data_IF_143536669542
#
_entry.id   IF_143536669542
#
_cell.length_a   1.000
_cell.length_b   1.000
_cell.length_c   1.000
_cell.angle_alpha   90.00
_cell.angle_beta   90.00
_cell.angle_gamma   90.00
#
_symmetry.space_group_name_H-M   'P 1'
#
loop_
_entity.id
_entity.type
_entity.pdbx_description
1 polymer ?
#
# COMPACT_ATOMS: atom_id res chain seq x y z
N UNK A 1 20.59 14.50 -49.98
CA UNK A 1 20.40 15.23 -48.62
C UNK A 1 19.32 15.49 -47.96
N UNK A 2 18.38 15.69 -49.05
CA UNK A 2 17.00 16.71 -48.50
C UNK A 2 16.21 15.95 -47.56
N UNK A 3 16.07 14.54 -47.97
CA UNK A 3 15.01 13.42 -47.41
C UNK A 3 15.24 13.39 -45.63
N UNK A 4 16.74 13.72 -45.28
CA UNK A 4 16.71 13.22 -44.02
C UNK A 4 16.36 14.29 -43.15
N UNK A 5 16.52 15.57 -43.65
CA UNK A 5 16.55 16.93 -43.00
C UNK A 5 14.83 17.09 -42.70
N UNK A 6 14.19 16.57 -43.39
CA UNK A 6 12.23 16.73 -43.65
C UNK A 6 12.07 15.40 -42.38
N UNK A 7 12.67 14.65 -42.30
CA UNK A 7 12.29 13.56 -40.93
C UNK A 7 12.74 14.18 -39.47
N UNK A 8 14.04 14.73 -39.60
CA UNK A 8 14.56 15.44 -38.42
C UNK A 8 14.03 16.82 -37.70
N UNK A 9 13.30 17.64 -38.56
CA UNK A 9 12.17 18.66 -38.25
C UNK A 9 10.95 18.74 -37.83
N UNK A 10 10.31 17.39 -38.57
CA UNK A 10 9.07 16.70 -38.57
C UNK A 10 9.21 15.95 -36.92
N UNK A 11 9.98 15.65 -36.48
CA UNK A 11 10.61 14.88 -35.34
C UNK A 11 10.64 15.84 -33.77
N UNK A 12 11.51 16.67 -34.43
CA UNK A 12 11.38 17.80 -33.19
C UNK A 12 10.05 19.09 -33.21
N UNK A 13 9.53 19.01 -34.01
CA UNK A 13 8.08 19.85 -33.84
C UNK A 13 7.11 18.80 -33.22
N UNK A 14 7.06 17.50 -33.38
CA UNK A 14 5.71 16.47 -32.62
C UNK A 14 6.52 16.28 -31.41
N UNK A 15 7.61 16.44 -30.89
CA UNK A 15 8.36 16.51 -29.60
C UNK A 15 8.25 17.74 -29.21
N UNK A 16 8.24 19.31 -29.69
CA UNK A 16 7.84 20.45 -28.99
C UNK A 16 6.38 20.84 -28.66
N UNK A 17 5.30 20.41 -29.35
CA UNK A 17 4.65 20.38 -29.17
C UNK A 17 3.69 19.20 -28.04
N UNK A 18 4.26 18.13 -27.74
CA UNK A 18 4.01 17.00 -26.93
C UNK A 18 4.37 17.40 -25.66
N UNK A 19 5.67 19.07 -25.27
CA UNK A 19 6.25 19.18 -24.07
C UNK A 19 5.53 20.51 -23.71
N UNK A 20 4.67 21.29 -24.84
CA UNK A 20 3.89 22.69 -24.55
C UNK A 20 2.31 21.93 -23.71
N UNK A 21 1.87 21.00 -23.77
CA UNK A 21 0.59 20.30 -23.25
C UNK A 21 0.84 19.97 -21.85
N UNK A 22 1.81 19.27 -21.56
CA UNK A 22 1.99 18.95 -20.31
C UNK A 22 2.20 20.04 -18.77
N UNK A 23 2.59 21.33 -19.36
CA UNK A 23 3.10 22.56 -18.69
C UNK A 23 1.15 23.11 -18.15
N UNK A 24 0.64 22.79 -19.20
CA UNK A 24 -0.59 23.40 -18.82
C UNK A 24 -1.71 22.97 -17.98
N UNK A 25 -1.77 21.48 -16.98
CA UNK A 25 -2.26 20.66 -16.49
C UNK A 25 -1.84 20.94 -14.63
N UNK A 26 -0.60 22.24 -14.49
CA UNK A 26 -0.59 22.35 -12.52
C UNK A 26 -0.68 24.43 -12.72
N UNK A 27 -1.98 24.12 -12.38
CA UNK A 27 -2.51 25.30 -11.65
C UNK A 27 -4.25 25.30 -11.74
N UNK A 28 -5.10 24.45 -11.08
CA UNK A 28 -6.21 24.63 -10.43
C UNK A 28 -6.18 24.91 -8.77
N UNK A 29 -5.80 26.30 -7.92
CA UNK A 29 -5.81 26.47 -6.91
C UNK A 29 -7.89 26.56 -6.49
N UNK A 30 -8.36 25.56 -5.77
CA UNK A 30 -9.33 25.67 -5.41
C UNK A 30 -9.81 26.40 -4.59
N UNK A 31 -10.75 27.50 -4.77
CA UNK A 31 -11.16 28.77 -3.63
C UNK A 31 -11.83 27.76 -2.51
N UNK A 32 -11.46 28.64 -1.77
CA UNK A 32 -11.19 28.28 0.30
C UNK A 32 -12.59 28.19 0.29
N UNK A 33 -13.34 26.74 0.68
CA UNK A 33 -14.67 27.30 1.73
C UNK A 33 -14.94 27.94 2.36
N UNK A 34 -16.35 28.63 2.15
CA UNK A 34 -16.59 29.02 3.46
C UNK A 34 -16.93 28.42 4.67
N UNK A 35 -16.45 28.14 5.96
CA UNK A 35 -16.60 27.78 6.89
C UNK A 35 -18.10 28.24 7.67
N UNK A 36 -19.20 27.86 7.24
CA UNK A 36 -20.33 28.46 8.51
C UNK A 36 -20.19 27.80 9.14
N UNK A 37 -19.92 28.67 10.76
CA UNK A 37 -20.25 28.59 12.09
C UNK A 37 -21.21 28.53 12.55
N UNK A 38 -22.06 27.21 12.51
CA UNK A 38 -23.36 27.24 13.11
C UNK A 38 -23.74 27.34 14.64
N UNK A 39 -23.31 28.16 15.56
CA UNK A 39 -23.26 27.97 16.95
C UNK A 39 -24.83 27.71 17.31
N UNK A 40 -24.69 26.99 18.44
CA UNK A 40 -26.35 26.23 18.70
C UNK A 40 -25.77 25.78 20.57
N UNK A 41 -25.80 26.75 21.37
CA UNK A 41 -25.63 26.11 22.79
C UNK A 41 -26.68 25.26 23.61
N UNK A 42 -26.38 24.01 23.71
CA UNK A 42 -26.62 22.92 24.21
C UNK A 42 -26.44 22.84 25.53
N UNK A 43 -27.03 23.51 26.34
CA UNK A 43 -27.03 24.01 27.92
C UNK A 43 -27.91 22.29 28.68
N UNK A 44 -26.89 21.32 28.76
CA UNK A 44 -27.21 19.81 29.39
C UNK A 44 -26.59 19.86 31.39
N UNK A 45 -27.95 20.24 31.72
CA UNK A 45 -27.67 20.01 33.02
C UNK A 45 -27.02 18.62 33.48
N UNK A 46 -26.06 18.51 33.69
CA UNK A 46 -25.56 17.59 34.39
C UNK A 46 -25.19 17.18 35.72
N UNK A 47 -26.23 16.32 36.24
CA UNK A 47 -26.39 15.84 38.27
C UNK A 47 -24.81 15.36 38.36
N UNK A 48 -23.82 15.58 38.92
CA UNK A 48 -22.55 14.98 39.64
C UNK A 48 -22.81 14.07 40.19
N UNK A 49 -23.06 12.79 40.40
CA UNK A 49 -22.65 11.64 40.88
C UNK A 49 -21.41 10.95 41.19
N UNK A 50 -20.76 11.39 42.29
CA UNK A 50 -19.40 11.24 42.64
C UNK A 50 -19.43 9.61 43.12
N UNK A 51 -19.38 8.76 42.58
CA UNK A 51 -19.10 7.34 42.37
C UNK A 51 -17.70 7.37 43.37
N UNK A 52 -17.25 7.10 44.82
CA UNK A 52 -16.01 6.10 45.17
C UNK A 52 -15.70 5.46 44.43
N UNK A 53 -14.38 4.85 44.05
CA UNK A 53 -14.05 3.82 42.82
C UNK A 53 -13.92 3.02 44.09
N UNK A 54 -14.93 1.74 44.05
CA UNK A 54 -14.15 0.38 44.78
C UNK A 54 -13.00 0.29 43.92
N UNK A 55 -12.26 -0.53 44.56
CA UNK A 55 -10.80 -1.45 44.13
C UNK A 55 -11.22 -2.37 43.50
N UNK A 56 -11.21 -2.34 42.21
CA UNK A 56 -11.33 -3.05 41.08
C UNK A 56 -10.16 -4.08 41.41
N UNK A 57 -10.47 -5.62 41.31
CA UNK A 57 -9.42 -6.68 41.40
C UNK A 57 -9.28 -6.75 40.05
N UNK A 58 -7.84 -6.75 40.12
CA UNK A 58 -6.59 -6.76 39.47
C UNK A 58 -6.78 -7.81 38.43
N UNK A 59 -7.37 -8.06 36.80
CA UNK A 59 -7.34 -9.09 36.73
C UNK A 59 -6.00 -9.59 35.98
N UNK A 60 -5.79 -11.02 36.95
CA UNK A 60 -4.29 -11.96 36.68
C UNK A 60 -3.97 -11.82 34.92
N UNK A 61 -2.83 -11.49 34.66
CA UNK A 61 -2.50 -11.42 33.25
C UNK A 61 -3.14 -12.86 32.63
N UNK A 62 -4.15 -12.54 31.89
CA UNK A 62 -4.31 -13.94 30.89
C UNK A 62 -3.21 -14.37 30.31
N UNK A 63 -2.51 -15.66 30.38
CA UNK A 63 -1.34 -15.91 30.00
C UNK A 63 -1.63 -15.40 28.25
N UNK A 64 -0.56 -14.66 27.64
CA UNK A 64 -0.76 -14.37 26.49
C UNK A 64 -0.48 -15.85 25.95
N UNK A 65 -1.34 -16.20 25.02
CA UNK A 65 -0.79 -17.30 23.99
C UNK A 65 -0.21 -16.98 23.30
N UNK A 66 0.94 -17.05 23.46
CA UNK A 66 2.37 -16.83 22.11
C UNK A 66 1.38 -17.59 21.33
N UNK A 67 1.04 -16.78 20.04
CA UNK A 67 0.91 -17.49 18.68
C UNK A 67 2.13 -18.35 18.66
N UNK A 68 2.18 -19.79 18.44
CA UNK A 68 3.24 -20.67 17.72
C UNK A 68 2.99 -20.14 16.58
N UNK A 69 4.51 -19.28 15.85
CA UNK A 69 4.22 -19.06 14.69
C UNK A 69 3.73 -20.39 13.53
N UNK A 70 2.76 -20.26 13.10
CA UNK A 70 1.68 -21.18 11.93
C UNK A 70 3.11 -20.92 10.68
N UNK A 71 4.37 -22.01 10.58
CA UNK A 71 4.71 -22.05 9.85
C UNK A 71 3.29 -22.35 8.40
N UNK A 72 4.34 -21.43 7.71
CA UNK A 72 3.45 -21.24 6.30
C UNK A 72 3.82 -22.55 5.60
N UNK A 73 2.99 -23.26 5.25
CA UNK A 73 3.31 -24.03 4.08
C UNK A 73 3.40 -23.61 3.02
N UNK A 74 4.36 -24.00 1.86
CA UNK A 74 3.94 -24.25 0.39
C UNK A 74 2.51 -24.18 -0.22
N UNK A 75 2.17 -25.29 0.31
CA UNK A 75 0.73 -25.07 0.05
C UNK A 75 -0.47 -23.68 0.46
N UNK A 76 0.09 -23.05 1.63
CA UNK A 76 -0.81 -22.00 2.06
C UNK A 76 -0.57 -20.87 0.91
N UNK A 77 0.99 -20.91 0.49
CA UNK A 77 1.57 -19.55 -0.37
C UNK A 77 0.78 -19.87 -1.71
N UNK A 78 0.68 -21.20 -2.25
CA UNK A 78 0.14 -21.18 -3.52
C UNK A 78 -1.48 -20.99 -2.94
N UNK A 79 -2.21 -20.80 -2.61
CA UNK A 79 -3.61 -21.13 -2.27
C UNK A 79 -3.48 -18.80 -2.43
N UNK A 80 -2.69 -18.11 -1.30
CA UNK A 80 -3.02 -17.17 -1.78
C UNK A 80 -2.37 -15.96 -2.61
N UNK A 81 -1.43 -16.66 -3.43
CA UNK A 81 -0.71 -16.50 -4.47
C UNK A 81 -2.08 -16.50 -5.86
N UNK A 82 -2.57 -17.60 -5.96
CA UNK A 82 -3.94 -17.58 -6.65
C UNK A 82 -4.85 -16.76 -6.54
N UNK A 83 -5.27 -16.72 -5.18
CA UNK A 83 -6.78 -15.85 -4.80
C UNK A 83 -6.17 -14.53 -5.20
N UNK A 84 -4.93 -13.98 -4.49
CA UNK A 84 -4.73 -12.52 -4.68
C UNK A 84 -4.38 -11.93 -6.47
N UNK A 85 -4.06 -12.83 -7.37
CA UNK A 85 -3.76 -13.02 -8.47
C UNK A 85 -4.98 -12.50 -9.56
N UNK A 86 -5.96 -13.92 -9.13
CA UNK A 86 -7.25 -13.75 -9.55
C UNK A 86 -8.11 -12.29 -9.33
N UNK A 87 -7.80 -11.91 -7.41
CA UNK A 87 -8.87 -10.62 -7.21
C UNK A 87 -8.37 -9.54 -8.17
N UNK A 88 -7.11 -9.28 -8.24
CA UNK A 88 -6.19 -8.14 -8.76
C UNK A 88 -6.41 -8.19 -10.48
N UNK A 89 -6.52 -9.09 -11.04
CA UNK A 89 -6.73 -9.74 -12.41
C UNK A 89 -5.10 -8.95 -12.94
N UNK A 90 -4.68 -10.03 -11.85
CA UNK A 90 -2.74 -9.50 -12.39
C UNK A 90 -1.86 -11.50 -12.61
N UNK A 91 -0.43 -11.35 -13.32
CA UNK A 91 -0.20 -12.57 -13.63
C UNK A 91 0.37 -13.21 -12.11
N UNK A 92 -0.38 -14.33 -12.10
CA UNK A 92 0.15 -14.81 -10.97
C UNK A 92 1.57 -15.45 -10.92
N UNK A 93 1.90 -15.89 -11.56
CA UNK A 93 3.28 -16.40 -12.46
C UNK A 93 4.62 -15.32 -12.16
N UNK A 94 4.16 -13.72 -12.68
CA UNK A 94 4.89 -12.80 -12.45
C UNK A 94 5.18 -12.52 -11.21
N UNK A 95 3.71 -12.25 -10.25
CA UNK A 95 3.47 -12.06 -9.07
C UNK A 95 4.69 -13.10 -7.69
N UNK A 96 4.67 -14.41 -8.48
CA UNK A 96 5.69 -15.35 -7.41
C UNK A 96 6.99 -14.83 -8.31
N UNK A 97 7.50 -15.20 -9.73
CA UNK A 97 8.88 -14.56 -9.73
C UNK A 97 9.31 -13.37 -8.85
N UNK A 98 9.05 -12.29 -8.41
CA UNK A 98 8.43 -11.52 -7.80
C UNK A 98 9.15 -11.34 -6.16
N UNK A 99 8.67 -12.07 -6.31
CA UNK A 99 8.13 -13.42 -4.33
C UNK A 99 9.70 -13.70 -4.25
N UNK A 100 9.92 -14.18 -5.51
CA UNK A 100 11.26 -15.26 -5.11
C UNK A 100 12.39 -14.03 -5.42
N UNK A 101 12.51 -13.09 -6.29
CA UNK A 101 13.50 -12.54 -6.64
C UNK A 101 13.87 -11.32 -5.45
N UNK A 102 13.00 -10.93 -4.24
CA UNK A 102 12.64 -10.60 -3.47
C UNK A 102 13.06 -11.20 -1.90
N UNK A 103 12.94 -11.92 -1.44
CA UNK A 103 13.25 -12.65 -0.95
C UNK A 103 13.53 -14.26 -0.50
N UNK A 104 13.01 -15.22 -2.06
CA UNK A 104 13.39 -16.48 -1.84
C UNK A 104 11.68 -17.23 -1.09
N UNK A 105 10.77 -16.65 -1.53
CA UNK A 105 9.54 -17.03 -0.84
C UNK A 105 9.68 -16.71 1.16
N UNK A 106 10.54 -16.09 1.29
CA UNK A 106 10.91 -15.32 2.48
C UNK A 106 9.94 -14.64 3.47
N UNK A 107 8.91 -14.87 4.49
CA UNK A 107 7.74 -14.01 4.81
C UNK A 107 8.81 -13.27 5.74
N UNK A 108 9.98 -13.47 6.40
CA UNK A 108 10.49 -13.07 7.66
C UNK A 108 11.84 -11.98 6.87
N UNK A 109 12.38 -11.92 5.37
CA UNK A 109 13.56 -11.41 5.23
C UNK A 109 12.89 -10.24 5.42
N UNK A 110 14.86 -9.48 5.74
CA UNK A 110 14.86 -8.29 6.18
C UNK A 110 16.43 -8.16 5.42
N UNK A 111 15.73 -6.85 4.47
CA UNK A 111 17.30 -5.51 3.68
C UNK A 111 16.52 -4.25 4.21
N UNK A 112 17.81 -4.01 5.56
CA UNK A 112 17.38 -2.30 6.24
C UNK A 112 16.30 -2.00 6.23
N UNK A 113 15.03 -0.94 5.60
CA UNK A 113 14.25 -0.54 5.74
C UNK A 113 13.03 -1.91 5.55
N UNK A 114 13.84 -2.26 3.80
CA UNK A 114 12.52 -3.01 3.68
C UNK A 114 12.75 -4.87 4.37
N UNK A 115 11.19 -5.23 3.81
CA UNK A 115 10.69 -6.26 4.97
C UNK A 115 9.68 -7.36 4.04
N UNK A 116 9.43 -8.56 4.45
CA UNK A 116 8.72 -9.08 4.36
C UNK A 116 8.83 -9.90 2.96
N UNK A 117 8.29 -10.56 2.26
CA UNK A 117 7.95 -11.37 1.06
C UNK A 117 8.21 -10.22 0.00
N UNK A 118 7.74 -9.59 -0.22
CA UNK A 118 7.74 -8.52 -1.29
C UNK A 118 8.87 -7.30 -0.83
N UNK A 119 9.31 -7.45 -0.02
CA UNK A 119 10.43 -6.23 0.47
C UNK A 119 9.45 -4.87 0.23
N UNK A 120 8.78 -4.88 1.26
CA UNK A 120 8.09 -3.34 1.17
C UNK A 120 8.88 -2.36 2.17
N UNK A 121 9.23 -1.34 2.15
CA UNK A 121 9.41 -0.06 3.06
C UNK A 121 8.36 0.01 4.12
N UNK A 122 8.33 0.34 4.84
CA UNK A 122 6.77 0.83 5.71
C UNK A 122 6.54 1.76 5.58
N UNK A 123 7.02 3.05 4.51
CA UNK A 123 6.00 4.25 4.07
C UNK A 123 5.29 3.80 2.87
N UNK A 124 6.32 2.51 2.18
CA UNK A 124 4.73 1.96 1.02
C UNK A 124 4.29 1.24 1.40
N UNK A 125 4.56 0.57 2.14
CA UNK A 125 3.27 -0.44 2.87
C UNK A 125 1.98 0.84 3.21
N UNK A 126 2.28 1.79 4.41
CA UNK A 126 1.15 2.10 4.75
C UNK A 126 0.23 3.19 4.02
N UNK A 127 0.84 3.99 2.73
CA UNK A 127 0.70 4.25 1.89
C UNK A 127 -0.31 3.52 0.73
N UNK A 128 0.22 2.40 0.42
CA UNK A 128 -0.54 1.38 -0.42
C UNK A 128 -1.96 0.72 0.46
N UNK A 129 -1.83 0.37 1.85
CA UNK A 129 -2.96 0.04 2.53
C UNK A 129 -3.67 0.82 2.86
N UNK A 130 -3.71 2.32 2.96
CA UNK A 130 -4.55 3.57 2.91
C UNK A 130 -5.44 3.39 1.93
N UNK A 131 -4.61 3.20 0.91
CA UNK A 131 -5.75 2.88 -0.37
C UNK A 131 -6.45 1.81 -0.58
N UNK A 132 -6.31 0.65 -0.11
CA UNK A 132 -7.05 -0.45 -0.21
C UNK A 132 -7.47 0.01 0.81
N UNK A 133 -7.68 0.45 1.66
CA UNK A 133 -8.79 1.14 2.89
C UNK A 133 -8.61 -0.71 4.08
N UNK A 134 -7.06 -0.97 4.13
CA UNK A 134 -6.80 -1.63 4.88
C UNK A 134 -5.97 -1.54 6.23
N UNK A 135 -5.89 -2.36 7.24
CA UNK A 135 -4.99 -1.78 8.54
C UNK A 135 -3.31 -1.57 7.90
N UNK A 136 -2.44 -0.52 8.69
CA UNK A 136 -1.74 0.22 7.81
C UNK A 136 -0.43 -0.04 8.40
N UNK A 137 -0.91 -0.88 9.91
CA UNK A 137 0.54 -1.68 10.49
C UNK A 137 1.61 -2.32 9.89
N UNK A 138 2.84 -1.19 9.49
CA UNK A 138 4.17 -2.00 8.89
C UNK A 138 4.35 -3.70 9.49
N UNK A 139 3.88 -3.87 10.26
CA UNK A 139 4.51 -5.45 11.04
C UNK A 139 3.67 -6.33 10.33
N UNK A 140 2.63 -6.17 9.10
CA UNK A 140 1.54 -6.90 8.42
C UNK A 140 2.82 -7.14 7.49
N UNK A 141 3.45 -6.64 6.72
CA UNK A 141 4.36 -6.74 5.73
C UNK A 141 4.76 -8.28 6.12
N UNK A 142 4.91 -8.79 7.36
CA UNK A 142 5.85 -9.96 7.62
C UNK A 142 5.00 -11.19 7.47
N UNK A 143 3.30 -10.68 7.71
CA UNK A 143 2.44 -11.63 7.74
C UNK A 143 2.39 -12.16 5.54
N UNK A 144 2.46 -13.36 5.61
CA UNK A 144 2.36 -13.53 3.51
C UNK A 144 1.23 -13.39 3.05
N UNK A 145 -0.17 -13.77 4.05
CA UNK A 145 -0.89 -13.42 2.98
C UNK A 145 -1.15 -11.50 2.50
N UNK A 146 -1.08 -11.09 3.91
CA UNK A 146 -1.22 -9.58 3.91
C UNK A 146 -0.24 -8.52 2.55
N UNK A 147 0.85 -9.60 2.26
CA UNK A 147 1.94 -9.01 1.68
C UNK A 147 1.47 -9.85 0.14
N UNK A 148 1.35 -10.70 -0.05
CA UNK A 148 0.55 -11.00 -1.18
C UNK A 148 -0.16 -10.34 -2.18
N UNK A 149 -1.91 -10.16 -0.94
CA UNK A 149 -2.71 -9.31 -1.29
C UNK A 149 -2.02 -7.98 -1.71
N UNK A 150 -1.55 -7.57 -0.82
CA UNK A 150 -1.18 -6.04 -0.99
C UNK A 150 0.30 -5.45 -2.40
N UNK A 151 1.22 -6.93 -2.53
CA UNK A 151 1.60 -6.71 -4.02
C UNK A 151 1.03 -7.21 -5.05
N UNK A 152 -0.38 -7.46 -4.96
CA UNK A 152 -0.63 -8.33 -6.05
C UNK A 152 -1.91 -6.78 -6.18
N UNK A 153 -2.35 -5.96 -5.67
CA UNK A 153 -2.52 -4.98 -5.64
C UNK A 153 -1.57 -3.69 -6.39
N UNK A 154 -0.78 -3.42 -5.95
CA UNK A 154 0.27 -2.92 -6.19
C UNK A 154 0.96 -3.07 -8.26
N UNK A 155 0.60 -4.28 -8.27
CA UNK A 155 0.84 -4.95 -9.34
C UNK A 155 -0.38 -4.20 -10.74
N UNK A 156 -1.30 -4.27 -10.22
CA UNK A 156 -2.88 -3.76 -10.86
C UNK A 156 -2.30 -2.39 -11.24
N UNK A 157 -2.06 -1.60 -10.06
CA UNK A 157 -2.00 -0.46 -10.82
C UNK A 157 -0.72 0.31 -11.32
N UNK A 158 0.63 -0.74 -10.82
CA UNK A 158 1.67 0.12 -11.83
C UNK A 158 2.25 -1.00 -12.93
N UNK A 159 1.69 -1.72 -13.14
CA UNK A 159 1.89 -3.48 -13.68
C UNK A 159 3.96 -3.89 -13.12
N UNK A 160 4.30 -3.79 -14.60
CA UNK A 160 6.00 -4.70 -14.29
C UNK A 160 6.40 -3.61 -13.66
N UNK A 161 6.51 -1.97 -13.98
CA UNK A 161 7.12 -1.33 -13.73
C UNK A 161 7.27 -0.75 -12.37
N UNK A 162 6.54 -1.48 -11.49
CA UNK A 162 6.20 -1.93 -9.76
C UNK A 162 7.51 -2.11 -8.89
N UNK A 163 8.21 -3.23 -9.82
CA UNK A 163 9.51 -3.98 -9.41
C UNK A 163 10.32 -3.99 -10.51
N UNK A 164 11.27 -2.73 -10.90
CA UNK A 164 12.12 -2.53 -12.41
C UNK A 164 12.98 -3.89 -12.09
N UNK A 165 13.34 -4.70 -11.02
CA UNK A 165 14.75 -4.94 -10.60
C UNK A 165 14.34 -7.05 -10.65
N UNK A 166 12.89 -7.43 -10.32
CA UNK A 166 12.15 -8.44 -10.58
C UNK A 166 10.87 -8.86 -11.27
N UNK A 167 10.89 -7.68 -12.02
CA UNK A 167 9.91 -7.86 -13.32
C UNK A 167 9.90 -8.52 -14.57
N UNK A 168 11.68 -8.12 -15.06
CA UNK A 168 11.96 -8.15 -16.16
C UNK A 168 11.72 -9.64 -16.91
#
# INVERSE_FOLDING_TARGET
>A
MTKLYIFVLLCLLTLGLLILNIQSLKRQTLPPIPTRISTVPSVIEYTVITETPVPSATPRPSATVTPTPNRISAGDLEAFFSKYAEKESVDRDLLKKIAVCESGFNPAARNGIYGGLFQFSENSWQSLRRIMNLDTNPALRFNAEEAIKTAAYKLALNGRAAWPNCSQ
#
